data_IF_560646376107
#
_entry.id   IF_560646376107
#
_cell.length_a   1.000
_cell.length_b   1.000
_cell.length_c   1.000
_cell.angle_alpha   90.00
_cell.angle_beta   90.00
_cell.angle_gamma   90.00
#
_symmetry.space_group_name_H-M   'P 1'
#
loop_
_entity.id
_entity.type
_entity.pdbx_description
1 polymer ?
#
# COMPACT_ATOMS: atom_id res chain seq x y z
N UNK A 1 -7.24 17.39 19.43
CA UNK A 1 -8.00 16.06 18.64
C UNK A 1 -8.16 15.34 18.89
N UNK A 2 -9.15 13.76 18.43
CA UNK A 2 -8.90 12.79 18.48
C UNK A 2 -8.23 11.87 18.40
N UNK A 3 -8.17 10.42 18.70
CA UNK A 3 -7.31 9.92 18.15
C UNK A 3 -6.78 9.02 16.87
N UNK A 4 -5.73 9.00 16.77
CA UNK A 4 -5.41 8.03 15.29
C UNK A 4 -5.17 6.71 15.58
N UNK A 5 -5.61 5.65 15.32
CA UNK A 5 -5.06 4.41 14.97
C UNK A 5 -4.87 4.15 13.82
N UNK A 6 -3.74 3.76 13.51
CA UNK A 6 -3.24 3.17 12.09
C UNK A 6 -3.03 1.69 12.39
N UNK A 7 -3.56 0.94 11.77
CA UNK A 7 -3.29 -0.31 11.07
C UNK A 7 -2.14 -1.23 10.37
N UNK A 8 -1.60 -1.74 10.79
CA UNK A 8 -0.40 -2.63 10.25
C UNK A 8 0.60 -1.58 10.52
N UNK A 9 0.58 -0.50 11.45
CA UNK A 9 1.32 0.27 11.92
C UNK A 9 3.31 0.17 12.14
N UNK A 10 2.89 -0.93 12.55
CA UNK A 10 4.65 -1.66 12.09
C UNK A 10 5.16 -1.81 11.09
N UNK A 11 4.75 -1.96 10.03
CA UNK A 11 4.68 -2.36 8.51
C UNK A 11 5.43 -1.77 8.05
N UNK A 12 5.93 -1.89 6.58
CA UNK A 12 6.30 -0.33 5.38
C UNK A 12 6.20 0.85 6.15
N UNK A 13 4.60 0.97 5.17
CA UNK A 13 3.88 1.98 4.84
C UNK A 13 3.61 2.74 6.44
N UNK A 14 2.51 1.49 6.89
CA UNK A 14 2.23 1.67 8.24
C UNK A 14 3.41 2.35 9.43
N UNK A 15 4.39 2.27 9.55
CA UNK A 15 5.78 2.88 10.33
C UNK A 15 6.06 4.27 9.68
N UNK A 16 5.90 4.68 8.54
CA UNK A 16 6.16 5.37 8.05
C UNK A 16 5.09 6.76 8.33
N UNK A 17 3.73 6.26 8.14
CA UNK A 17 2.71 6.55 8.22
C UNK A 17 2.51 7.31 10.22
N UNK A 18 2.97 6.27 11.11
CA UNK A 18 3.19 6.65 12.25
C UNK A 18 4.21 7.84 12.38
N UNK A 19 5.03 7.54 12.25
CA UNK A 19 6.39 8.70 12.16
C UNK A 19 5.66 9.87 11.50
N UNK A 20 5.11 10.09 10.60
CA UNK A 20 4.39 11.37 9.83
C UNK A 20 3.13 12.21 10.74
N UNK A 21 2.42 11.00 11.52
CA UNK A 21 1.69 11.78 12.21
C UNK A 21 2.36 12.61 13.79
N UNK A 22 3.36 11.85 14.29
CA UNK A 22 3.55 11.70 15.16
C UNK A 22 4.43 13.70 14.67
N UNK A 23 5.57 13.21 13.99
CA UNK A 23 6.03 14.65 13.48
C UNK A 23 4.73 15.70 13.20
N UNK A 24 3.54 15.82 12.78
CA UNK A 24 2.88 16.38 12.75
C UNK A 24 2.35 17.21 13.87
N UNK A 25 2.65 16.40 14.95
CA UNK A 25 2.33 16.89 16.54
C UNK A 25 0.94 16.40 16.82
N UNK A 26 0.29 15.04 16.25
CA UNK A 26 -0.25 14.15 16.67
C UNK A 26 0.05 13.46 17.83
N UNK A 27 -0.57 13.70 19.46
CA UNK A 27 -0.43 12.90 20.56
C UNK A 27 -0.91 11.54 20.61
N UNK A 28 -1.71 11.25 20.14
CA UNK A 28 -2.62 10.27 20.40
C UNK A 28 -2.46 9.14 18.75
N UNK A 29 -1.29 8.90 18.60
CA UNK A 29 -1.42 8.26 17.25
C UNK A 29 -0.45 7.21 18.07
N UNK A 30 -2.25 5.48 18.10
CA UNK A 30 -2.02 4.10 18.39
C UNK A 30 -2.05 3.37 16.70
N UNK A 31 -0.80 2.47 17.37
CA UNK A 31 0.49 1.70 16.68
C UNK A 31 -0.70 0.34 16.63
N UNK A 32 -1.17 0.11 15.68
CA UNK A 32 -2.34 -1.37 15.80
C UNK A 32 -1.53 -2.68 14.56
N UNK A 33 -0.85 -3.78 15.41
CA UNK A 33 -0.40 -4.57 14.54
C UNK A 33 -0.57 -6.42 15.60
N UNK A 34 -0.28 -7.17 15.22
CA UNK A 34 0.17 -8.22 15.82
C UNK A 34 1.13 -8.06 16.82
N UNK A 35 2.13 -7.62 16.13
CA UNK A 35 3.42 -7.15 17.14
C UNK A 35 3.96 -6.17 17.99
N UNK A 36 2.67 -5.18 18.03
CA UNK A 36 2.41 -3.51 18.21
C UNK A 36 2.74 -4.17 19.97
N UNK A 37 3.41 -3.00 20.95
CA UNK A 37 3.42 -3.39 22.22
C UNK A 37 2.37 -3.12 23.09
N UNK A 38 1.36 -2.10 22.47
CA UNK A 38 0.10 -1.77 23.18
C UNK A 38 -0.98 -2.09 22.72
N UNK A 39 -1.04 -2.27 21.45
CA UNK A 39 -2.39 -3.09 20.64
C UNK A 39 -1.97 -4.38 20.21
N UNK A 40 -1.15 -5.19 20.21
CA UNK A 40 -0.80 -6.24 19.97
C UNK A 40 -2.25 -7.16 19.21
N UNK A 41 -2.84 -6.83 17.96
CA UNK A 41 -3.94 -7.17 17.30
C UNK A 41 -4.28 -7.65 16.07
N UNK A 42 -4.62 -8.97 16.31
CA UNK A 42 -4.87 -9.75 14.36
C UNK A 42 -6.19 -9.67 14.44
N UNK A 43 -6.12 -8.54 13.16
CA UNK A 43 -7.68 -8.53 12.46
C UNK A 43 -8.34 -9.02 12.49
N UNK A 44 -7.59 -10.35 11.81
CA UNK A 44 -8.46 -11.79 11.39
C UNK A 44 -9.70 -12.07 12.79
N UNK A 45 -9.13 -12.13 13.58
CA UNK A 45 -10.29 -12.48 14.56
C UNK A 45 -10.46 -11.39 15.45
N UNK A 46 -10.25 -9.80 15.26
CA UNK A 46 -10.84 -9.44 16.01
C UNK A 46 -10.56 -8.74 17.68
N UNK A 47 -9.77 -9.53 17.94
CA UNK A 47 -9.57 -9.57 19.32
C UNK A 47 -8.75 -8.05 19.86
N UNK A 48 -9.41 -7.64 20.82
CA UNK A 48 -8.57 -6.07 21.10
C UNK A 48 -8.73 -4.96 20.28
N UNK A 49 -9.65 -5.40 19.26
CA UNK A 49 -10.25 -3.82 18.71
C UNK A 49 -11.12 -2.87 19.27
N UNK A 50 -11.67 -3.08 19.93
CA UNK A 50 -12.44 -2.15 20.93
C UNK A 50 -11.86 -1.33 21.40
N UNK A 51 -10.79 -2.28 22.47
CA UNK A 51 -10.28 -1.36 22.78
C UNK A 51 -9.51 -0.36 22.20
N UNK A 52 -8.82 -0.90 21.46
CA UNK A 52 -7.77 0.04 20.40
C UNK A 52 -8.89 1.08 19.68
N UNK A 53 -9.65 1.01 19.95
CA UNK A 53 -10.88 2.03 18.79
C UNK A 53 -11.57 2.56 19.97
N UNK A 54 -11.36 2.81 21.01
CA UNK A 54 -12.17 3.64 22.18
C UNK A 54 -11.44 4.86 21.49
N UNK A 55 -12.66 6.26 21.29
CA UNK A 55 -12.06 7.51 21.38
C UNK A 55 -11.32 7.60 20.00
N UNK A 56 -10.93 6.74 19.51
CA UNK A 56 -10.40 7.04 18.08
C UNK A 56 -11.42 8.37 17.03
N UNK A 57 -10.79 8.79 16.80
CA UNK A 57 -11.50 9.71 15.58
C UNK A 57 -11.72 9.30 14.16
N UNK A 58 -10.23 9.02 13.64
CA UNK A 58 -9.23 8.63 12.85
C UNK A 58 -8.60 7.71 12.57
N UNK A 59 -9.04 6.69 11.32
CA UNK A 59 -8.73 5.32 11.32
C UNK A 59 -7.63 5.26 10.02
N UNK A 60 -6.20 4.91 9.91
CA UNK A 60 -5.34 4.78 8.68
C UNK A 60 -5.51 3.00 8.32
N UNK A 61 -6.07 2.87 7.56
CA UNK A 61 -6.19 1.41 7.81
C UNK A 61 -4.43 1.10 6.22
N UNK A 62 -3.47 0.53 6.85
CA UNK A 62 -2.41 0.26 6.12
C UNK A 62 -2.13 -1.68 6.30
N UNK A 63 -2.74 -1.96 7.01
CA UNK A 63 -2.97 -3.55 7.83
C UNK A 63 -3.29 -4.06 5.82
N UNK A 64 -2.47 -5.22 5.58
CA UNK A 64 -2.96 -6.14 4.79
C UNK A 64 -2.27 -7.48 4.50
N UNK A 65 -2.94 -8.37 4.21
CA UNK A 65 -2.56 -10.45 4.10
C UNK A 65 -1.91 -10.31 2.49
N UNK A 66 -1.38 -10.47 2.17
CA UNK A 66 -0.66 -11.22 0.98
C UNK A 66 -1.33 -12.67 0.54
N UNK A 67 -2.28 -13.39 1.70
CA UNK A 67 -2.51 -14.60 1.53
C UNK A 67 -3.99 -14.52 1.74
N UNK A 68 -4.47 -14.02 1.08
CA UNK A 68 -5.94 -13.19 2.03
C UNK A 68 -6.61 -13.03 3.15
N UNK A 69 -8.03 -12.38 3.44
CA UNK A 69 -8.21 -12.06 4.25
C UNK A 69 -8.41 -11.09 5.02
N UNK A 70 -8.23 -10.05 3.78
CA UNK A 70 -8.08 -8.29 3.95
C UNK A 70 -9.97 -7.69 4.08
N UNK A 71 -10.67 -8.79 3.45
CA UNK A 71 -12.19 -8.86 3.59
C UNK A 71 -12.58 -9.00 4.91
N UNK A 72 -12.36 -10.10 5.31
CA UNK A 72 -12.48 -10.16 6.86
C UNK A 72 -11.67 -9.45 7.72
N UNK A 73 -10.85 -8.90 8.31
CA UNK A 73 -9.87 -7.95 8.78
C UNK A 73 -10.58 -6.84 8.95
N UNK A 74 -11.04 -6.11 7.18
CA UNK A 74 -11.96 -4.66 7.21
C UNK A 74 -13.68 -5.33 8.04
N UNK A 75 -13.72 -6.66 7.60
CA UNK A 75 -14.97 -6.61 8.51
C UNK A 75 -15.29 -6.41 9.54
N UNK A 76 -14.16 -6.70 10.57
CA UNK A 76 -13.80 -6.49 11.74
C UNK A 76 -13.33 -4.97 12.41
N UNK A 77 -12.63 -4.52 11.45
CA UNK A 77 -12.72 -2.94 12.17
C UNK A 77 -13.65 -2.31 11.51
N UNK A 78 -14.58 -2.59 10.55
CA UNK A 78 -15.63 -1.47 10.35
C UNK A 78 -16.43 -1.73 11.61
N UNK A 79 -16.86 -3.03 12.38
CA UNK A 79 -18.12 -3.62 13.74
C UNK A 79 -17.35 -2.60 14.52
N UNK A 80 -15.71 -2.82 14.70
CA UNK A 80 -15.04 -2.08 16.13
C UNK A 80 -15.60 -0.60 15.60
N UNK A 81 -15.32 -0.19 14.66
CA UNK A 81 -15.11 1.41 14.51
C UNK A 81 -16.92 1.80 14.64
N UNK A 82 -17.89 1.04 13.96
CA UNK A 82 -19.34 1.28 14.49
C UNK A 82 -19.33 0.98 16.39
N UNK A 83 -19.12 0.14 17.04
CA UNK A 83 -19.47 -0.09 18.28
C UNK A 83 -18.70 1.41 18.88
N UNK A 84 -17.86 1.94 18.60
CA UNK A 84 -17.03 2.64 19.22
C UNK A 84 -18.06 4.01 18.89
N UNK A 85 -18.40 4.03 17.85
CA UNK A 85 -19.42 5.32 17.86
C UNK A 85 -18.35 6.77 17.10
N UNK A 86 -17.02 6.93 17.69
CA UNK A 86 -16.04 8.10 17.27
C UNK A 86 -15.54 7.97 16.30
N UNK A 87 -15.68 6.95 15.74
CA UNK A 87 -14.41 7.32 13.98
C UNK A 87 -15.71 8.04 13.14
N UNK A 88 -14.84 8.78 12.51
CA UNK A 88 -14.99 9.56 11.39
C UNK A 88 -14.78 9.85 10.17
N UNK A 89 -13.44 9.00 9.93
CA UNK A 89 -12.88 8.64 8.82
C UNK A 89 -12.15 7.45 8.85
N UNK A 90 -12.68 6.71 7.98
CA UNK A 90 -11.34 5.70 7.77
C UNK A 90 -10.97 5.84 6.55
N UNK A 91 -9.33 6.02 6.41
CA UNK A 91 -8.35 6.27 5.32
C UNK A 91 -7.77 4.92 4.92
N UNK A 92 -8.08 4.35 3.69
CA UNK A 92 -7.68 3.07 3.43
C UNK A 92 -7.14 3.50 2.20
N UNK A 93 -5.35 2.72 2.26
CA UNK A 93 -4.63 3.08 0.80
C UNK A 93 -5.01 1.55 0.15
N UNK A 94 -5.48 2.13 -0.96
CA UNK A 94 -5.99 0.95 -2.11
C UNK A 94 -4.50 0.72 -2.95
N UNK A 95 -4.84 0.06 -4.18
CA UNK A 95 -4.00 0.15 -5.30
C UNK A 95 -4.53 0.45 -6.57
N UNK A 96 -3.97 1.23 -7.81
CA UNK A 96 -4.37 1.84 -9.02
C UNK A 96 -4.56 0.62 -9.88
N UNK A 97 -5.38 0.50 -10.71
CA UNK A 97 -6.28 -0.74 -11.49
C UNK A 97 -6.33 -2.20 -10.52
N UNK A 98 -7.15 -1.91 -9.35
CA UNK A 98 -7.29 -3.02 -8.60
C UNK A 98 -9.27 -3.29 -9.74
N UNK A 99 -9.72 -2.31 -10.27
CA UNK A 99 -11.06 -2.62 -10.92
C UNK A 99 -10.58 -3.34 -12.47
N UNK A 100 -9.14 -2.99 -12.72
CA UNK A 100 -8.84 -3.33 -13.96
C UNK A 100 -8.09 -4.35 -13.88
N UNK A 101 -7.73 -4.54 -13.35
CA UNK A 101 -6.60 -6.30 -13.62
C UNK A 101 -7.03 -7.05 -12.31
N UNK A 102 -7.96 -8.25 -13.30
CA UNK A 102 -8.34 -9.37 -12.27
C UNK A 102 -7.28 -10.30 -11.95
N UNK A 103 -6.61 -10.12 -10.95
CA UNK A 103 -5.29 -10.29 -10.04
C UNK A 103 -6.00 -10.42 -8.93
N UNK A 104 -6.29 -11.73 -8.01
CA UNK A 104 -6.57 -12.28 -7.10
C UNK A 104 -6.50 -11.17 -5.87
N UNK A 105 -4.80 -10.53 -5.56
CA UNK A 105 -5.08 -9.68 -4.52
C UNK A 105 -5.86 -8.28 -4.93
N UNK A 106 -5.25 -7.68 -6.30
CA UNK A 106 -6.23 -6.50 -6.61
C UNK A 106 -7.70 -6.70 -6.02
N UNK A 107 -8.21 -8.09 -6.49
CA UNK A 107 -10.08 -8.51 -6.40
C UNK A 107 -10.29 -8.28 -4.81
N UNK A 108 -9.24 -8.30 -3.70
CA UNK A 108 -9.47 -8.72 -2.51
C UNK A 108 -9.33 -6.91 -1.87
N UNK A 109 -8.58 -6.17 -2.03
CA UNK A 109 -8.50 -4.80 -1.97
C UNK A 109 -9.35 -4.25 -2.43
N UNK A 110 -10.23 -4.45 -3.94
CA UNK A 110 -11.54 -3.64 -4.33
C UNK A 110 -12.17 -4.09 -3.48
N UNK A 111 -12.32 -5.79 -3.10
CA UNK A 111 -13.95 -5.87 -2.06
C UNK A 111 -13.77 -5.07 -1.06
N UNK A 112 -12.69 -4.78 -0.34
CA UNK A 112 -12.40 -4.05 1.28
C UNK A 112 -12.77 -2.68 0.50
N UNK A 113 -12.00 -2.15 0.07
CA UNK A 113 -13.25 -0.31 -1.04
C UNK A 113 -14.62 -0.72 -1.04
N UNK A 114 -15.07 -1.52 -1.40
CA UNK A 114 -16.91 -1.84 -1.47
C UNK A 114 -17.42 -2.04 -0.20
N UNK A 115 -17.03 -2.79 1.34
CA UNK A 115 -17.04 -2.61 2.30
C UNK A 115 -17.35 -1.58 2.81
N UNK A 116 -15.77 -1.06 2.84
CA UNK A 116 -15.77 0.56 3.25
C UNK A 116 -17.01 1.62 2.92
N UNK A 117 -16.91 1.49 0.91
CA UNK A 117 -17.81 2.32 0.88
C UNK A 117 -19.19 2.02 1.48
N UNK A 118 -19.77 1.01 1.86
CA UNK A 118 -20.88 0.55 1.98
C UNK A 118 -21.22 0.15 3.89
N UNK A 119 -20.50 0.69 4.63
CA UNK A 119 -20.37 0.67 5.61
C UNK A 119 -21.11 1.50 6.35
N UNK A 120 -21.01 2.81 6.01
CA UNK A 120 -22.16 4.18 6.10
C UNK A 120 -21.12 4.68 7.14
N UNK A 121 -20.01 4.48 7.71
CA UNK A 121 -18.93 5.21 7.98
C UNK A 121 -18.26 6.22 7.18
N UNK A 122 -17.57 7.75 6.84
CA UNK A 122 -16.70 8.30 6.57
C UNK A 122 -15.51 7.76 6.77
N UNK A 123 -15.58 7.86 5.02
CA UNK A 123 -13.93 6.92 4.56
C UNK A 123 -13.62 7.75 3.38
N UNK A 124 -12.50 7.61 3.39
CA UNK A 124 -11.41 8.37 2.68
C UNK A 124 -10.42 6.72 1.53
N UNK A 125 -10.38 7.23 0.52
CA UNK A 125 -9.40 6.07 -0.26
C UNK A 125 -8.36 6.99 -1.01
N UNK A 126 -7.48 6.15 -1.07
CA UNK A 126 -6.32 6.58 -1.62
C UNK A 126 -5.74 5.10 -2.54
N UNK A 127 -5.75 5.28 -4.26
CA UNK A 127 -4.63 4.50 -4.68
C UNK A 127 -3.83 4.85 -5.01
N UNK A 128 -2.89 3.97 -4.89
CA UNK A 128 -1.54 4.35 -5.40
C UNK A 128 -1.07 2.92 -6.27
N UNK A 129 0.25 3.74 -7.04
CA UNK A 129 1.30 2.36 -8.19
C UNK A 129 1.65 2.06 -7.08
N UNK A 130 2.43 0.92 -7.33
CA UNK A 130 3.53 0.20 -7.08
C UNK A 130 4.72 0.66 -5.97
N UNK A 131 4.72 0.24 -5.15
CA UNK A 131 5.88 0.80 -4.20
C UNK A 131 7.35 0.39 -4.59
N UNK A 132 8.36 1.45 -4.85
CA UNK A 132 10.07 0.88 -4.88
C UNK A 132 10.34 -0.30 -4.35
N UNK A 133 10.05 -0.77 -2.96
CA UNK A 133 10.39 -1.96 -2.01
C UNK A 133 9.91 -3.17 -3.12
N UNK A 134 8.46 -3.01 -3.35
CA UNK A 134 7.69 -4.29 -3.92
C UNK A 134 8.80 -4.72 -5.30
N UNK A 135 9.29 -3.63 -6.10
CA UNK A 135 10.26 -3.53 -7.71
C UNK A 135 11.29 -4.30 -6.64
N UNK A 136 11.93 -3.73 -6.08
CA UNK A 136 13.16 -3.85 -5.60
C UNK A 136 13.12 -5.56 -5.43
N UNK A 137 11.93 -6.12 -4.36
CA UNK A 137 11.78 -7.12 -3.92
C UNK A 137 11.53 -8.33 -5.24
N UNK A 138 10.79 -8.25 -6.24
CA UNK A 138 10.33 -8.88 -7.15
C UNK A 138 11.48 -8.76 -8.28
N UNK A 139 12.35 -7.77 -8.42
CA UNK A 139 13.62 -8.14 -9.30
C UNK A 139 14.88 -9.12 -8.29
N UNK A 140 14.76 -8.58 -6.96
CA UNK A 140 15.74 -9.31 -6.20
C UNK A 140 15.43 -10.83 -5.61
N UNK A 141 14.15 -11.73 -6.04
CA UNK A 141 13.54 -12.89 -5.75
C UNK A 141 14.10 -13.47 -7.17
N UNK A 142 13.60 -12.62 -8.14
CA UNK A 142 14.28 -13.26 -9.56
C UNK A 142 15.81 -12.86 -9.98
N UNK A 143 16.39 -12.67 -9.45
CA UNK A 143 18.01 -12.52 -9.07
C UNK A 143 18.35 -13.59 -8.87
N UNK A 144 17.49 -14.69 -7.91
CA UNK A 144 18.36 -15.96 -7.38
C UNK A 144 18.48 -16.72 -7.84
N UNK A 145 17.89 -16.74 -9.32
CA UNK A 145 17.58 -18.03 -10.30
C UNK A 145 19.38 -17.36 -11.07
N UNK A 146 19.57 -18.23 -12.01
CA UNK A 146 21.02 -18.21 -12.84
C UNK A 146 20.63 -17.10 -13.91
N UNK A 147 19.47 -17.32 -14.89
CA UNK A 147 18.81 -16.03 -15.32
C UNK A 147 17.24 -15.31 -15.28
N UNK A 148 17.13 -14.07 -14.79
CA UNK A 148 16.21 -13.27 -14.31
C UNK A 148 15.35 -13.18 -14.84
N UNK A 149 14.29 -14.13 -14.85
CA UNK A 149 12.59 -14.18 -15.68
C UNK A 149 11.89 -13.08 -15.11
N UNK A 150 11.93 -11.80 -15.81
CA UNK A 150 10.39 -10.89 -15.61
C UNK A 150 9.26 -11.20 -16.99
N UNK A 151 7.79 -10.53 -16.35
CA UNK A 151 6.88 -10.84 -17.82
C UNK A 151 7.53 -9.46 -18.75
N UNK A 152 7.18 -10.38 -20.23
CA UNK A 152 7.60 -9.33 -21.04
C UNK A 152 6.11 -8.40 -21.12
N UNK A 153 6.27 -6.69 -21.91
CA UNK A 153 5.71 -5.60 -22.01
C UNK A 153 4.73 -5.25 -20.63
N UNK A 154 4.67 -6.13 -19.52
CA UNK A 154 4.34 -4.86 -18.06
C UNK A 154 4.86 -3.86 -17.94
N UNK A 155 4.39 -2.91 -18.08
CA UNK A 155 5.13 -1.45 -17.18
C UNK A 155 4.63 -0.94 -15.94
N UNK A 156 5.57 -0.38 -14.99
CA UNK A 156 5.02 -0.46 -13.14
C UNK A 156 5.50 1.08 -13.53
N UNK A 157 4.89 1.43 -12.79
CA UNK A 157 5.02 3.42 -12.25
C UNK A 157 5.56 3.53 -10.60
N UNK A 158 6.98 3.27 -10.53
CA UNK A 158 7.27 2.91 -9.20
C UNK A 158 7.10 4.53 -8.59
N UNK A 159 6.37 4.11 -7.09
CA UNK A 159 6.61 5.14 -6.38
C UNK A 159 6.42 5.22 -4.78
N UNK A 160 7.29 6.00 -4.23
CA UNK A 160 8.41 6.23 -2.92
C UNK A 160 6.97 5.73 -1.44
N UNK A 161 7.60 4.84 -1.09
CA UNK A 161 6.66 4.60 0.15
C UNK A 161 6.30 5.84 1.18
N UNK A 162 7.77 6.54 1.39
CA UNK A 162 7.45 7.90 2.20
C UNK A 162 6.60 8.80 1.36
N UNK A 163 6.68 9.08 0.59
CA UNK A 163 5.56 10.32 -0.44
C UNK A 163 4.16 9.67 0.27
N UNK A 164 4.10 8.54 -0.17
CA UNK A 164 2.65 7.94 -0.05
C UNK A 164 1.77 7.85 1.78
N UNK A 165 3.24 7.84 2.21
CA UNK A 165 2.72 8.48 4.11
C UNK A 165 2.86 9.64 4.22
N UNK A 166 3.37 10.64 3.75
CA UNK A 166 3.24 12.05 3.45
C UNK A 166 1.66 12.22 3.19
N UNK A 167 1.14 11.72 1.89
CA UNK A 167 -0.26 11.69 1.74
C UNK A 167 -0.92 11.06 2.39
N UNK A 168 -0.94 10.14 3.02
CA UNK A 168 -1.52 9.08 4.06
C UNK A 168 -1.92 10.09 5.13
N UNK A 169 -0.88 10.89 5.70
CA UNK A 169 -0.97 11.50 7.41
C UNK A 169 -1.70 12.78 6.57
N UNK A 170 -1.72 13.31 5.44
CA UNK A 170 -2.70 15.01 5.54
C UNK A 170 -4.00 14.55 5.37
N UNK A 171 -4.37 13.29 4.79
CA UNK A 171 -5.76 12.35 4.89
C UNK A 171 -6.34 12.37 6.15
N UNK A 172 -5.44 11.73 6.97
CA UNK A 172 -6.11 11.37 8.36
C UNK A 172 -6.71 12.50 8.91
N UNK A 173 -7.26 13.17 8.66
CA UNK A 173 -8.24 14.29 9.35
C UNK A 173 -9.99 13.83 9.54
N UNK A 174 -10.38 14.14 10.49
CA UNK A 174 -11.43 13.88 10.57
C UNK A 174 -12.54 13.79 9.68
N UNK A 175 -12.54 14.35 8.62
CA UNK A 175 -13.52 15.07 7.50
C UNK A 175 -13.26 13.74 6.57
N UNK A 176 -14.00 13.07 6.22
CA UNK A 176 -13.93 11.77 4.90
C UNK A 176 -13.92 12.87 3.66
N UNK A 177 -13.41 12.26 2.29
CA UNK A 177 -13.16 12.74 1.37
C UNK A 177 -13.15 11.94 0.22
N UNK A 178 -14.28 10.70 0.44
CA UNK A 178 -14.41 9.21 -0.46
C UNK A 178 -13.39 9.61 -0.98
N UNK A 179 -13.07 9.16 -2.31
CA UNK A 179 -12.05 8.50 -3.25
C UNK A 179 -11.52 9.72 -4.03
N UNK A 180 -9.95 9.63 -3.64
CA UNK A 180 -9.26 10.66 -3.65
C UNK A 180 -8.44 10.60 -4.84
N UNK A 181 -7.76 11.81 -5.54
CA UNK A 181 -7.11 11.48 -6.59
C UNK A 181 -5.99 10.12 -6.27
N UNK A 182 -5.55 9.51 -7.69
CA UNK A 182 -4.87 8.02 -7.23
C UNK A 182 -3.36 9.03 -7.33
N UNK A 183 -2.26 8.16 -7.11
CA UNK A 183 -0.92 8.80 -7.25
C UNK A 183 0.03 7.72 -7.65
N UNK A 184 0.57 7.99 -8.13
CA UNK A 184 1.64 7.20 -9.48
C UNK A 184 3.06 7.87 -9.24
N UNK A 185 4.21 7.12 -9.12
CA UNK A 185 5.63 7.46 -9.58
C UNK A 185 5.57 8.28 -10.51
N UNK A 186 6.94 9.37 -10.71
CA UNK A 186 6.77 10.22 -11.29
C UNK A 186 7.62 9.67 -12.62
N UNK A 187 7.85 8.42 -13.16
CA UNK A 187 8.18 7.86 -14.43
C UNK A 187 7.47 6.24 -14.47
N UNK A 188 7.10 6.08 -15.45
CA UNK A 188 6.70 4.87 -16.32
C UNK A 188 7.45 3.82 -16.80
N UNK A 189 8.31 2.74 -16.44
CA UNK A 189 9.46 1.96 -16.90
C UNK A 189 8.47 0.59 -17.51
N UNK A 190 9.60 -0.05 -18.56
CA UNK A 190 9.57 -1.56 -18.38
C UNK A 190 10.00 -2.23 -17.28
N UNK A 191 9.26 -3.41 -16.37
CA UNK A 191 9.41 -4.12 -15.48
C UNK A 191 11.35 -4.68 -15.71
N UNK A 192 11.16 -5.24 -16.71
CA UNK A 192 12.60 -5.67 -17.31
C UNK A 192 14.07 -4.56 -17.31
N UNK A 193 13.84 -3.31 -17.48
CA UNK A 193 14.87 -1.91 -17.36
C UNK A 193 14.47 -1.75 -15.85
N UNK A 194 14.02 -1.75 -15.23
CA UNK A 194 14.27 -1.09 -13.14
C UNK A 194 14.69 -2.93 -13.07
N UNK A 195 14.43 -4.19 -13.25
CA UNK A 195 15.54 -5.47 -13.31
C UNK A 195 16.74 -5.14 -13.34
N UNK A 196 16.92 -4.48 -14.32
CA UNK A 196 18.38 -4.78 -15.01
C UNK A 196 19.03 -3.40 -14.19
N UNK A 197 17.73 -2.10 -13.73
CA UNK A 197 18.71 -1.35 -12.84
C UNK A 197 19.08 -1.77 -11.88
N UNK A 198 18.17 -2.68 -10.83
CA UNK A 198 18.32 -3.49 -9.93
C UNK A 198 19.72 -4.26 -9.64
N UNK A 199 19.56 -4.87 -11.01
CA UNK A 199 21.04 -5.86 -11.09
C UNK A 199 22.61 -5.25 -11.11
N UNK A 200 22.33 -4.04 -12.02
CA UNK A 200 23.46 -3.07 -12.18
C UNK A 200 23.40 -2.39 -10.33
N UNK A 201 22.83 -2.05 -9.57
CA UNK A 201 22.83 -1.19 -8.68
C UNK A 201 23.64 -2.61 -7.11
N UNK A 202 23.28 -3.26 -7.28
CA UNK A 202 23.37 -4.40 -6.54
C UNK A 202 24.89 -5.37 -7.63
N UNK A 203 25.71 -4.87 -8.32
CA UNK A 203 26.54 -5.69 -9.06
C UNK A 203 26.54 -6.90 -9.12
N UNK A 204 24.95 -6.94 -9.58
CA UNK A 204 24.67 -8.59 -10.26
C UNK A 204 24.87 -8.98 -11.40
N UNK A 205 25.83 -9.50 -11.90
CA UNK A 205 26.39 -10.02 -13.50
C UNK A 205 25.30 -11.04 -14.03
N UNK A 206 24.06 -10.64 -14.51
CA UNK A 206 22.53 -11.64 -14.79
C UNK A 206 22.13 -11.26 -15.77
N UNK A 207 21.56 -12.24 -16.65
CA UNK A 207 20.95 -11.81 -18.08
C UNK A 207 19.55 -11.60 -17.50
N UNK A 208 18.88 -10.98 -17.83
CA UNK A 208 17.41 -10.42 -17.66
C UNK A 208 16.85 -11.16 -19.26
N UNK A 209 15.82 -12.48 -19.35
CA UNK A 209 15.30 -12.35 -19.94
C UNK A 209 13.53 -12.03 -19.98
N UNK A 210 12.86 -11.33 -21.13
CA UNK A 210 11.71 -11.19 -21.00
C UNK A 210 10.66 -12.05 -21.24
N UNK A 211 10.15 -12.82 -20.45
CA UNK A 211 8.81 -13.69 -20.49
C UNK A 211 7.59 -13.53 -21.09
N UNK A 212 6.82 -14.00 -21.83
CA UNK A 212 5.81 -13.99 -22.23
C UNK A 212 4.85 -14.97 -21.22
N UNK A 213 3.72 -14.20 -20.73
CA UNK A 213 2.69 -15.13 -19.85
C UNK A 213 1.34 -14.99 -20.23
N UNK A 214 0.66 -15.68 -19.71
CA UNK A 214 -1.00 -15.96 -20.23
C UNK A 214 -1.78 -15.95 -19.30
N UNK A 215 -3.14 -15.17 -19.69
CA UNK A 215 -4.45 -15.00 -18.99
C UNK A 215 -4.56 -13.69 -18.54
N UNK A 216 -5.92 -13.47 -17.92
CA UNK A 216 -6.43 -11.83 -18.26
C UNK A 216 -5.53 -10.91 -16.93
N UNK A 217 -4.99 -11.33 -15.83
CA UNK A 217 -4.26 -10.78 -14.97
C UNK A 217 -3.35 -9.82 -15.98
N UNK A 218 -2.56 -10.58 -16.52
CA UNK A 218 -1.10 -10.21 -17.24
C UNK A 218 -1.58 -9.29 -18.67
N UNK A 219 -3.21 -9.80 -19.22
CA UNK A 219 -3.19 -8.56 -20.41
C UNK A 219 -3.69 -7.46 -19.47
N UNK A 220 -3.76 -7.19 -18.46
CA UNK A 220 -4.28 -6.23 -17.61
C UNK A 220 -3.16 -5.26 -17.37
N UNK A 221 -1.84 -5.76 -17.25
CA UNK A 221 -0.90 -5.26 -16.92
C UNK A 221 -0.32 -4.85 -17.64
N UNK A 222 0.07 -5.39 -19.21
CA UNK A 222 0.35 -4.97 -20.43
C UNK A 222 -0.27 -4.08 -21.21
N UNK A 223 -1.83 -4.02 -20.96
CA UNK A 223 -2.53 -2.53 -21.29
C UNK A 223 -1.96 -1.47 -20.30
N UNK A 224 -1.37 -1.58 -19.21
CA UNK A 224 -1.50 -0.60 -18.13
C UNK A 224 -2.46 0.15 -17.20
N UNK A 225 -3.25 -1.36 -16.83
CA UNK A 225 -4.55 -0.99 -15.72
C UNK A 225 -3.65 -0.84 -14.81
N UNK A 226 -2.48 -0.85 -14.57
CA UNK A 226 -2.22 -0.65 -12.80
C UNK A 226 -1.20 0.74 -13.21
N UNK A 227 -1.19 1.48 -14.30
CA UNK A 227 -0.67 2.64 -14.26
C UNK A 227 -1.40 3.91 -14.10
N UNK A 228 -0.65 5.48 -13.36
CA UNK A 228 -1.53 6.30 -13.28
C UNK A 228 -0.93 7.26 -13.91
N UNK A 229 -0.61 7.88 -15.18
CA UNK A 229 0.44 8.93 -15.99
C UNK A 229 -0.01 10.21 -15.93
N UNK A 230 -1.78 10.29 -15.69
CA UNK A 230 -2.21 11.30 -15.22
C UNK A 230 -2.20 12.22 -13.91
N UNK A 231 -1.48 10.80 -13.16
CA UNK A 231 -1.55 11.31 -11.52
C UNK A 231 0.13 11.29 -11.29
N UNK A 232 1.15 11.50 -11.95
CA UNK A 232 2.51 11.27 -11.90
C UNK A 232 2.57 12.04 -10.68
N UNK A 233 2.18 11.85 -9.28
CA UNK A 233 2.91 13.13 -8.56
C UNK A 233 4.15 13.08 -7.40
N UNK A 234 4.10 11.38 -7.48
CA UNK A 234 5.86 10.84 -7.36
C UNK A 234 6.68 11.98 -7.54
N UNK A 235 7.98 12.36 -6.80
CA UNK A 235 9.19 13.17 -7.04
C UNK A 235 10.68 11.67 -7.05
N UNK A 236 10.58 11.14 -6.26
CA UNK A 236 11.64 10.01 -5.69
C UNK A 236 12.00 9.15 -6.89
N UNK A 237 12.51 8.73 -8.17
CA UNK A 237 13.11 7.79 -8.99
C UNK A 237 12.96 6.63 -8.13
N UNK A 238 13.11 5.56 -9.18
CA UNK A 238 13.70 4.20 -8.73
C UNK A 238 15.15 4.08 -8.38
N UNK A 239 15.66 4.99 -9.63
CA UNK A 239 17.10 4.83 -9.59
C UNK A 239 17.35 5.94 -8.16
N UNK A 240 17.15 6.57 -7.60
CA UNK A 240 17.37 7.78 -6.79
C UNK A 240 17.01 6.39 -5.22
N UNK A 241 16.37 6.02 -5.33
CA UNK A 241 15.77 4.93 -4.55
C UNK A 241 16.58 3.68 -4.24
N UNK A 242 17.23 3.02 -5.63
CA UNK A 242 18.63 2.32 -5.43
C UNK A 242 19.78 2.70 -5.07
N UNK A 243 19.99 4.06 -5.15
CA UNK A 243 21.16 4.99 -4.68
C UNK A 243 21.18 4.90 -3.43
N UNK A 244 20.03 5.46 -2.72
CA UNK A 244 19.82 5.58 -1.23
C UNK A 244 20.49 4.24 -0.22
N UNK A 245 20.06 3.11 -1.04
CA UNK A 245 20.16 1.74 -0.61
C UNK A 245 21.33 0.87 -0.42
N UNK A 246 22.45 1.78 -1.77
CA UNK A 246 23.50 1.13 -2.09
C UNK A 246 24.88 1.89 -1.16
N UNK A 247 23.97 2.86 -0.77
CA UNK A 247 25.16 3.49 0.32
C UNK A 247 24.94 2.50 1.88
N UNK A 248 23.89 1.95 2.56
CA UNK A 248 23.90 1.41 3.13
C UNK A 248 24.53 0.09 3.50
#
# INVERSE_FOLDING_TARGET
>A
MGGILVTGGTGNLGALVVARLREAGHEDVRVLSRHAPVYPVDLLNGAGLDAAMAGAEVVVHCATATRGGDEVAAGHLIEAARRAGTVRNIVYISIVGVDEVPLGYYRSKLAVERLLEASGLGVTILRTTQFHDLVARVSGSAAKLPVVLLPKGVRVQPIAAEEVADRLAELAVPAPAGRVPDMGGPETHALTDLGRAYLAARGIHRRVVPLPLAGKAYAGFVRGGNLAPAHAVGKKTFAQFLAARGAS
#
